data_IF_691904839366
#
_entry.id   IF_691904839366
#
_cell.length_a   1.000
_cell.length_b   1.000
_cell.length_c   1.000
_cell.angle_alpha   90.00
_cell.angle_beta   90.00
_cell.angle_gamma   90.00
#
_symmetry.space_group_name_H-M   'P 1'
#
loop_
_entity.id
_entity.type
_entity.pdbx_description
1 polymer ?
#
# COMPACT_ATOMS: atom_id res chain seq x y z
N UNK A 1 -17.33 -6.65 10.80
CA UNK A 1 -17.18 -8.13 10.23
C UNK A 1 -16.33 -7.66 9.19
N UNK A 2 -16.92 -6.99 8.02
CA UNK A 2 -16.62 -7.46 6.70
C UNK A 2 -14.85 -6.39 6.35
N UNK A 3 -15.17 -5.40 6.99
CA UNK A 3 -13.76 -4.61 6.68
C UNK A 3 -12.18 -5.50 7.51
N UNK A 4 -12.66 -5.94 8.14
CA UNK A 4 -11.59 -6.83 9.37
C UNK A 4 -11.09 -7.75 8.34
N UNK A 5 -11.70 -8.41 7.18
CA UNK A 5 -11.04 -9.23 6.20
C UNK A 5 -10.94 -8.33 5.02
N UNK A 6 -10.67 -7.23 4.77
CA UNK A 6 -10.43 -6.42 3.73
C UNK A 6 -11.26 -6.02 2.38
N UNK A 7 -12.79 -6.16 3.37
CA UNK A 7 -13.79 -6.14 2.19
C UNK A 7 -14.24 -4.13 2.12
N UNK A 8 -14.19 -3.54 1.07
CA UNK A 8 -15.16 -2.67 1.11
C UNK A 8 -13.68 -1.57 1.49
N UNK A 9 -12.33 -1.70 1.86
CA UNK A 9 -11.37 -0.77 2.17
C UNK A 9 -10.64 -0.52 0.58
N UNK A 10 -10.92 -1.37 -0.03
CA UNK A 10 -9.79 -1.36 -0.85
C UNK A 10 -10.20 -2.15 -2.39
N UNK A 11 -9.85 -1.23 -3.58
CA UNK A 11 -10.38 -1.78 -5.13
C UNK A 11 -10.73 -3.06 -5.82
N UNK A 12 -9.41 -3.71 -4.94
CA UNK A 12 -9.55 -5.26 -5.34
C UNK A 12 -8.80 -5.89 -4.21
N UNK A 13 -9.10 -5.77 -2.67
CA UNK A 13 -8.57 -6.70 -1.12
C UNK A 13 -7.10 -6.95 -1.59
N UNK A 14 -6.48 -6.34 -1.83
CA UNK A 14 -4.88 -6.28 -1.86
C UNK A 14 -4.04 -6.01 0.32
N UNK A 15 -4.85 -5.89 0.81
CA UNK A 15 -3.95 -5.29 1.58
C UNK A 15 -3.47 -3.92 2.06
N UNK A 16 -2.43 -3.74 3.13
CA UNK A 16 -1.56 -2.73 2.73
C UNK A 16 -0.51 -3.01 1.41
N UNK A 17 -0.15 -2.25 0.83
CA UNK A 17 0.47 -2.12 0.05
C UNK A 17 2.11 -1.05 0.18
N UNK A 18 2.93 -1.23 0.81
CA UNK A 18 3.42 -0.12 1.53
C UNK A 18 4.80 0.18 0.35
N UNK A 19 4.96 -0.40 -0.63
CA UNK A 19 6.29 0.08 -1.17
C UNK A 19 6.17 -0.13 -2.68
N UNK A 20 6.50 0.71 -3.10
CA UNK A 20 6.72 0.62 -5.01
C UNK A 20 7.03 -0.90 -5.18
N UNK A 21 8.10 -1.63 -4.59
CA UNK A 21 8.52 -2.84 -4.99
C UNK A 21 7.38 -4.12 -5.27
N UNK A 22 6.20 -3.94 -3.66
CA UNK A 22 5.18 -4.58 -3.54
C UNK A 22 4.38 -4.63 -4.84
N UNK A 23 3.91 -2.92 -5.28
CA UNK A 23 2.90 -2.69 -6.34
C UNK A 23 3.50 -3.25 -7.47
N UNK A 24 4.55 -3.20 -8.10
CA UNK A 24 5.17 -3.92 -9.38
C UNK A 24 5.02 -5.29 -8.97
N UNK A 25 5.79 -5.74 -7.83
CA UNK A 25 5.15 -7.47 -7.67
C UNK A 25 4.10 -7.75 -8.11
N UNK A 26 3.09 -7.23 -7.77
CA UNK A 26 1.70 -7.25 -7.98
C UNK A 26 1.20 -7.13 -9.36
N UNK A 27 1.52 -6.52 -10.17
CA UNK A 27 1.64 -6.21 -11.70
C UNK A 27 2.32 -6.88 -12.75
N UNK A 28 3.63 -7.59 -11.73
CA UNK A 28 4.06 -8.77 -12.53
C UNK A 28 3.41 -9.99 -12.59
N UNK A 29 2.91 -10.35 -11.36
CA UNK A 29 2.19 -11.64 -10.97
C UNK A 29 0.78 -11.96 -12.30
N UNK A 30 0.11 -10.44 -11.96
CA UNK A 30 -1.12 -10.10 -12.83
C UNK A 30 -1.20 -10.04 -14.51
N UNK A 31 0.43 -9.82 -15.02
CA UNK A 31 1.11 -9.56 -15.88
C UNK A 31 1.40 -11.62 -16.80
N UNK A 32 1.37 -12.28 -15.88
CA UNK A 32 2.30 -13.67 -15.57
C UNK A 32 3.92 -13.64 -15.62
N UNK A 33 4.72 -12.45 -15.99
CA UNK A 33 5.96 -12.28 -15.98
C UNK A 33 6.70 -13.30 -14.84
N UNK A 34 5.87 -13.09 -13.59
CA UNK A 34 6.58 -13.72 -12.13
C UNK A 34 5.84 -14.58 -11.76
N UNK A 35 6.02 -15.19 -10.54
CA UNK A 35 5.22 -15.66 -9.30
C UNK A 35 6.22 -16.13 -8.06
N UNK A 36 5.53 -15.71 -7.38
CA UNK A 36 5.72 -15.02 -5.65
C UNK A 36 6.41 -16.71 -5.52
N UNK A 37 7.18 -16.68 -4.99
CA UNK A 37 8.00 -17.88 -4.35
C UNK A 37 7.76 -17.31 -2.35
N UNK A 38 7.52 -19.01 -1.94
CA UNK A 38 7.50 -18.79 -0.47
C UNK A 38 6.41 -17.68 0.31
N UNK A 39 5.47 -17.57 -0.68
CA UNK A 39 4.17 -16.70 -0.65
C UNK A 39 2.96 -17.51 0.16
N UNK A 40 2.93 -18.35 1.22
CA UNK A 40 2.37 -19.36 1.98
C UNK A 40 3.37 -19.13 3.61
N UNK A 41 2.84 -18.55 3.84
CA UNK A 41 3.32 -18.41 5.57
C UNK A 41 2.54 -19.34 6.83
N UNK A 42 3.07 -20.38 7.21
CA UNK A 42 1.83 -20.79 8.34
C UNK A 42 2.44 -20.36 10.12
N UNK A 43 1.38 -20.22 10.39
CA UNK A 43 1.02 -19.93 12.09
C UNK A 43 0.45 -20.70 12.67
N UNK A 44 0.53 -21.16 13.76
CA UNK A 44 -0.38 -21.94 14.72
C UNK A 44 -1.35 -23.01 14.15
N UNK A 45 -0.74 -23.85 12.81
CA UNK A 45 -1.53 -24.70 12.02
C UNK A 45 -2.43 -23.98 11.25
N UNK A 46 -2.47 -22.42 10.84
CA UNK A 46 -3.40 -21.58 9.92
C UNK A 46 -2.18 -21.21 8.94
N UNK A 47 -3.01 -21.11 7.86
CA UNK A 47 -2.02 -20.91 6.17
C UNK A 47 -2.74 -19.58 6.07
N UNK A 48 -1.31 -18.90 5.83
CA UNK A 48 -1.22 -17.04 4.97
C UNK A 48 -0.76 -16.44 3.64
N UNK A 49 -1.34 -16.02 3.11
CA UNK A 49 -0.71 -15.50 1.99
C UNK A 49 -0.15 -14.35 2.45
N UNK A 50 1.45 -14.82 2.38
CA UNK A 50 2.43 -13.52 3.06
C UNK A 50 2.59 -12.39 2.04
N UNK A 51 2.17 -12.33 0.98
CA UNK A 51 1.89 -10.90 0.36
C UNK A 51 0.63 -10.30 0.60
N UNK A 52 -0.53 -10.75 1.39
CA UNK A 52 -1.40 -9.79 2.28
C UNK A 52 -1.60 -10.68 3.34
N UNK A 53 -0.91 -10.81 4.67
CA UNK A 53 -0.99 -11.24 5.66
C UNK A 53 -2.16 -11.08 6.30
N UNK A 54 -2.82 -9.58 6.15
CA UNK A 54 -3.77 -9.27 7.24
C UNK A 54 -5.19 -9.74 6.44
N UNK A 55 -5.10 -9.41 5.44
CA UNK A 55 -6.83 -9.90 4.67
C UNK A 55 -7.00 -11.43 5.24
N UNK A 56 -6.92 -12.05 6.16
CA UNK A 56 -7.28 -13.87 6.63
C UNK A 56 -6.37 -13.14 7.86
N UNK A 57 -6.94 -12.39 8.69
CA UNK A 57 -6.69 -12.25 10.24
C UNK A 57 -6.21 -13.65 11.05
N UNK A 58 -7.05 -14.57 10.69
CA UNK A 58 -6.95 -15.93 11.80
C UNK A 58 -6.70 -17.09 10.68
N UNK A 59 -6.15 -16.35 9.45
CA UNK A 59 -5.35 -17.64 8.32
C UNK A 59 -6.43 -18.95 7.90
N UNK A 60 -6.07 -19.16 7.14
CA UNK A 60 -6.69 -20.07 6.00
C UNK A 60 -6.73 -21.84 6.79
N UNK A 61 -7.49 -22.93 6.38
CA UNK A 61 -7.49 -24.05 6.75
C UNK A 61 -6.48 -24.71 6.00
N UNK A 62 -6.11 -24.50 5.25
CA UNK A 62 -5.23 -25.05 4.29
C UNK A 62 -4.24 -24.25 3.04
N UNK A 63 -3.06 -24.60 2.53
CA UNK A 63 -2.30 -24.34 1.59
C UNK A 63 -3.01 -23.96 0.31
N UNK A 64 -3.80 -24.91 -0.01
CA UNK A 64 -4.32 -25.05 -1.39
C UNK A 64 -5.40 -24.08 -1.28
N UNK A 65 -6.39 -23.48 -0.01
CA UNK A 65 -7.51 -22.66 0.14
C UNK A 65 -6.62 -21.10 -0.06
N UNK A 66 -5.61 -21.07 0.53
CA UNK A 66 -4.38 -19.13 -0.05
C UNK A 66 -4.19 -19.33 -1.38
N UNK A 67 -4.13 -21.05 -2.00
CA UNK A 67 -3.51 -20.56 -3.95
C UNK A 67 -5.02 -20.35 -4.34
N UNK A 68 -5.79 -20.58 -4.27
CA UNK A 68 -7.46 -20.24 -4.36
C UNK A 68 -7.34 -18.72 -3.80
N UNK A 69 -7.58 -18.56 -3.09
CA UNK A 69 -7.89 -16.64 -2.36
C UNK A 69 -6.86 -16.08 -3.23
N UNK A 70 -5.75 -16.40 -4.06
CA UNK A 70 -4.61 -15.68 -4.54
C UNK A 70 -5.18 -15.80 -6.02
N UNK A 71 -5.37 -17.10 -6.55
CA UNK A 71 -5.70 -16.74 -8.28
C UNK A 71 -7.06 -15.55 -8.14
N UNK A 72 -8.14 -16.01 -7.07
CA UNK A 72 -9.05 -15.21 -7.33
C UNK A 72 -8.71 -13.66 -7.07
N UNK A 73 -7.44 -13.34 -6.24
CA UNK A 73 -7.22 -11.89 -6.45
C UNK A 73 -6.90 -11.37 -7.15
N UNK A 74 -5.56 -12.00 -7.92
CA UNK A 74 -5.03 -11.80 -9.19
C UNK A 74 -5.88 -11.80 -10.23
N UNK A 75 -7.10 -12.68 -10.66
CA UNK A 75 -7.77 -12.25 -11.48
C UNK A 75 -8.67 -10.98 -11.32
N UNK A 76 -9.33 -10.40 -9.90
CA UNK A 76 -9.76 -9.49 -9.57
C UNK A 76 -8.87 -7.86 -9.59
N UNK A 77 -7.27 -7.80 -9.82
CA UNK A 77 -6.41 -7.17 -9.53
C UNK A 77 -6.35 -7.17 -11.28
N UNK A 78 -5.88 -8.02 -12.16
CA UNK A 78 -6.45 -7.99 -13.47
C UNK A 78 -7.26 -7.01 -14.13
N UNK A 79 -8.71 -7.27 -14.01
CA UNK A 79 -9.74 -6.66 -14.23
C UNK A 79 -9.35 -5.25 -13.69
N UNK A 80 -9.37 -4.90 -13.05
CA UNK A 80 -8.86 -3.93 -11.72
C UNK A 80 -8.05 -3.25 -13.04
N UNK A 81 -7.15 -3.23 -12.96
CA UNK A 81 -5.84 -2.80 -14.34
C UNK A 81 -6.31 -2.68 -15.55
N UNK A 82 -7.10 -3.75 -16.12
CA UNK A 82 -7.66 -3.08 -17.74
C UNK A 82 -8.72 -2.35 -17.26
N UNK A 83 -9.31 -1.91 -16.38
CA UNK A 83 -10.79 -1.20 -16.59
C UNK A 83 -10.63 0.54 -15.73
N UNK A 84 -9.08 0.28 -14.93
CA UNK A 84 -9.33 1.58 -14.42
C UNK A 84 -9.25 2.87 -15.32
N UNK A 85 -9.37 3.91 -14.71
CA UNK A 85 -9.26 5.72 -15.91
C UNK A 85 -8.94 6.07 -14.94
N UNK A 86 -8.36 6.29 -13.62
CA UNK A 86 -7.83 6.96 -12.55
C UNK A 86 -7.12 5.99 -11.07
N UNK A 87 -5.55 5.75 -11.45
CA UNK A 87 -4.71 5.10 -10.94
C UNK A 87 -4.44 6.06 -9.45
N UNK A 88 -4.72 5.79 -8.04
CA UNK A 88 -4.40 6.49 -7.05
C UNK A 88 -3.63 5.72 -6.28
N UNK A 89 -1.98 6.17 -5.67
CA UNK A 89 -1.32 5.62 -5.02
C UNK A 89 -0.40 5.95 -3.82
N UNK A 90 -0.83 5.86 -2.96
CA UNK A 90 -0.23 6.28 -2.16
C UNK A 90 1.08 5.94 -1.61
N UNK A 91 2.02 6.65 -1.74
CA UNK A 91 3.80 6.27 -1.27
C UNK A 91 3.78 6.03 0.34
N UNK A 92 3.49 4.79 0.94
CA UNK A 92 3.76 4.63 1.95
C UNK A 92 5.18 4.75 2.83
N UNK A 93 5.96 3.35 2.54
CA UNK A 93 7.18 3.47 3.29
C UNK A 93 7.99 2.93 2.07
N UNK A 94 9.62 3.55 2.21
CA UNK A 94 10.99 2.75 1.40
C UNK A 94 11.57 0.83 2.10
N UNK A 95 11.46 0.85 3.30
CA UNK A 95 11.48 -0.09 4.34
C UNK A 95 11.05 -1.36 3.44
N UNK A 96 11.25 -2.41 3.28
CA UNK A 96 10.80 -3.76 2.90
C UNK A 96 11.82 -4.89 2.79
N UNK A 97 11.12 -6.00 3.11
CA UNK A 97 11.71 -7.69 4.01
C UNK A 97 11.82 -7.86 2.66
N UNK A 98 12.72 -9.05 2.28
CA UNK A 98 12.73 -9.49 0.95
C UNK A 98 13.25 -10.87 1.48
N UNK A 99 13.04 -11.92 0.97
CA UNK A 99 13.68 -13.20 0.89
C UNK A 99 14.51 -13.38 0.04
N UNK A 100 16.18 -13.84 0.05
CA UNK A 100 17.10 -13.92 -0.02
C UNK A 100 17.50 -14.38 -1.40
N UNK A 101 16.32 -15.76 -1.72
CA UNK A 101 16.72 -16.68 -2.62
C UNK A 101 15.81 -16.57 -3.84
N UNK A 102 14.91 -15.80 -3.92
CA UNK A 102 13.53 -15.54 -4.84
C UNK A 102 13.70 -13.99 -5.47
N UNK A 103 14.39 -12.91 -4.30
CA UNK A 103 13.76 -11.49 -4.73
C UNK A 103 12.25 -11.15 -4.07
N UNK A 104 11.79 -12.29 -4.06
CA UNK A 104 9.75 -11.57 -3.29
C UNK A 104 10.26 -11.40 -1.99
N UNK A 105 9.59 -9.83 -2.21
CA UNK A 105 9.21 -8.75 -1.18
C UNK A 105 7.95 -8.75 -0.56
N UNK A 106 8.02 -8.66 0.79
CA UNK A 106 7.02 -9.01 1.67
C UNK A 106 6.48 -7.45 2.14
N UNK A 107 4.97 -7.36 2.57
CA UNK A 107 4.55 -5.98 3.14
C UNK A 107 5.23 -6.03 4.82
N UNK A 108 5.20 -7.05 5.45
CA UNK A 108 5.91 -6.91 6.97
C UNK A 108 7.22 -8.01 7.41
N UNK A 109 8.29 -7.90 8.16
CA UNK A 109 8.90 -9.10 8.32
C UNK A 109 8.18 -10.35 8.62
N UNK A 110 8.50 -11.27 8.27
CA UNK A 110 8.10 -12.52 8.65
C UNK A 110 7.84 -12.77 10.07
N UNK A 111 7.05 -13.34 10.89
CA UNK A 111 6.59 -13.54 12.49
C UNK A 111 5.79 -12.24 13.09
N UNK A 112 6.00 -11.22 12.14
CA UNK A 112 4.87 -10.07 12.61
C UNK A 112 3.10 -10.29 12.71
N UNK A 113 3.03 -10.98 11.27
CA UNK A 113 1.59 -11.66 11.30
C UNK A 113 1.47 -12.89 11.58
N UNK A 114 2.50 -13.35 10.52
CA UNK A 114 2.54 -15.35 10.50
C UNK A 114 4.10 -15.26 10.12
N UNK A 115 4.32 -16.23 9.57
CA UNK A 115 5.62 -17.00 9.36
C UNK A 115 6.83 -16.96 10.17
N UNK A 116 7.68 -17.59 10.12
CA UNK A 116 9.00 -17.32 11.05
C UNK A 116 10.64 -16.53 10.40
N UNK A 117 10.77 -15.39 10.88
CA UNK A 117 12.14 -14.87 10.74
C UNK A 117 13.13 -15.84 10.46
N UNK A 118 13.88 -15.67 9.73
CA UNK A 118 15.21 -16.00 9.97
C UNK A 118 16.43 -15.96 8.95
N UNK A 119 16.95 -14.51 9.67
CA UNK A 119 18.20 -14.18 8.65
C UNK A 119 18.54 -14.62 7.84
N UNK A 120 19.09 -15.63 7.35
CA UNK A 120 19.75 -16.68 6.75
C UNK A 120 18.82 -15.96 5.23
N UNK A 121 17.69 -16.30 5.44
CA UNK A 121 16.87 -16.43 4.41
C UNK A 121 15.98 -15.33 3.90
N UNK A 122 15.95 -14.31 4.90
CA UNK A 122 15.37 -12.85 4.96
C UNK A 122 16.31 -11.76 4.96
N UNK A 123 16.36 -10.73 4.47
CA UNK A 123 16.80 -9.59 4.72
C UNK A 123 16.23 -8.26 4.63
N UNK A 124 16.39 -7.51 5.24
CA UNK A 124 15.71 -6.05 5.66
C UNK A 124 16.28 -5.49 4.19
N UNK A 125 15.45 -4.42 3.41
CA UNK A 125 16.63 -3.44 2.23
C UNK A 125 15.63 -2.17 2.56
N UNK A 126 16.48 -0.77 2.61
CA UNK A 126 16.06 0.39 1.94
C UNK A 126 16.40 1.23 1.25
N UNK A 127 15.45 0.94 -0.19
CA UNK A 127 15.82 1.07 -1.25
C UNK A 127 16.08 2.61 -1.43
N UNK A 128 17.05 3.04 -1.96
CA UNK A 128 17.00 5.02 -2.34
C UNK A 128 16.08 5.53 -3.29
N UNK A 129 16.20 6.63 -3.71
CA UNK A 129 15.38 7.38 -4.89
C UNK A 129 15.29 6.31 -6.41
N UNK A 130 16.53 6.07 -6.95
CA UNK A 130 17.22 5.66 -8.08
C UNK A 130 16.40 3.85 -8.11
N UNK A 131 16.68 3.42 -7.11
CA UNK A 131 15.67 1.97 -7.19
C UNK A 131 14.36 2.00 -7.57
N UNK A 132 13.67 2.79 -6.03
CA UNK A 132 12.43 3.26 -6.41
C UNK A 132 12.08 4.12 -7.73
N UNK A 133 12.39 4.70 -8.49
CA UNK A 133 12.28 5.64 -9.26
C UNK A 133 12.02 4.33 -10.59
N UNK A 134 13.14 3.22 -10.24
CA UNK A 134 12.85 2.30 -11.43
C UNK A 134 11.94 1.35 -11.38
N UNK A 135 11.47 0.98 -10.07
CA UNK A 135 10.89 0.25 -9.87
C UNK A 135 9.18 1.04 -10.23
N UNK A 136 8.99 2.15 -9.89
CA UNK A 136 7.79 3.12 -10.43
C UNK A 136 7.69 2.79 -12.08
N UNK A 137 8.74 3.25 -12.73
CA UNK A 137 8.77 3.08 -14.43
C UNK A 137 8.69 1.43 -14.88
N UNK A 138 9.60 0.18 -14.16
CA UNK A 138 9.02 -0.70 -14.40
C UNK A 138 7.82 -1.05 -14.57
N UNK A 139 6.81 -0.52 -12.94
CA UNK A 139 5.52 -0.89 -12.59
C UNK A 139 4.64 0.04 -14.25
N UNK A 140 5.15 0.81 -14.27
CA UNK A 140 4.20 1.58 -15.45
C UNK A 140 4.12 0.74 -16.94
N UNK A 141 5.94 0.02 -17.05
CA UNK A 141 5.79 -0.64 -18.21
C UNK A 141 4.75 -1.33 -18.38
N UNK A 142 4.56 -2.55 -17.01
CA UNK A 142 3.93 -3.81 -16.80
C UNK A 142 2.88 -3.45 -16.82
N UNK A 143 2.12 -2.03 -16.49
CA UNK A 143 0.69 -1.90 -16.65
C UNK A 143 0.60 -1.50 -18.10
N UNK A 144 0.94 -0.77 -18.67
CA UNK A 144 1.28 -0.84 -20.32
C UNK A 144 0.52 -1.86 -20.89
N UNK A 145 1.21 -3.13 -20.89
CA UNK A 145 1.26 -4.09 -21.44
C UNK A 145 0.28 -4.87 -20.78
N UNK A 146 -0.70 -4.50 -19.38
CA UNK A 146 -1.87 -5.36 -19.31
C UNK A 146 -3.10 -4.71 -19.63
N UNK A 147 -2.68 -3.39 -20.54
CA UNK A 147 -3.85 -2.45 -20.66
C UNK A 147 -4.24 -2.11 -21.91
N UNK A 148 -3.06 -2.69 -22.47
CA UNK A 148 -2.53 -2.24 -24.40
C UNK A 148 -2.23 -0.39 -24.61
N UNK A 149 -3.41 -0.09 -25.11
CA UNK A 149 -3.32 1.29 -25.93
C UNK A 149 -4.70 2.24 -24.88
N UNK A 150 -5.04 1.47 -23.73
CA UNK A 150 -5.61 2.09 -23.16
C UNK A 150 -5.03 3.58 -21.82
N UNK A 151 -4.93 4.48 -22.31
CA UNK A 151 -4.77 5.65 -21.24
C UNK A 151 -5.43 5.48 -20.26
N UNK A 152 -4.49 6.35 -18.67
CA UNK A 152 -5.03 6.64 -17.44
C UNK A 152 -4.51 7.87 -16.79
N UNK A 153 -4.84 7.92 -15.54
CA UNK A 153 -4.25 9.22 -15.01
C UNK A 153 -4.04 8.16 -14.12
N UNK A 154 -3.14 8.99 -13.13
CA UNK A 154 -2.10 8.49 -12.12
C UNK A 154 -2.42 10.11 -11.08
N UNK A 155 -2.69 9.40 -9.80
CA UNK A 155 -2.52 10.56 -8.74
C UNK A 155 -1.93 9.98 -7.56
N UNK A 156 -0.50 10.71 -7.57
CA UNK A 156 0.30 9.94 -6.23
C UNK A 156 0.29 10.58 -4.78
N UNK A 157 0.16 10.15 -3.60
CA UNK A 157 0.39 11.36 -2.54
C UNK A 157 1.74 10.46 -1.55
N UNK A 158 1.87 11.33 -0.98
CA UNK A 158 2.51 10.32 0.30
C UNK A 158 2.14 10.55 1.19
N UNK A 159 2.53 8.95 2.20
CA UNK A 159 1.42 9.13 3.42
C UNK A 159 2.03 9.58 4.54
N UNK A 160 1.76 10.38 5.47
CA UNK A 160 1.97 11.10 6.62
C UNK A 160 2.31 10.24 7.30
N UNK A 161 1.93 9.29 7.63
CA UNK A 161 2.42 8.51 8.86
C UNK A 161 3.52 8.06 8.87
N UNK A 162 4.11 8.31 10.17
CA UNK A 162 5.47 7.86 10.45
C UNK A 162 5.82 6.76 10.39
N UNK A 163 6.80 6.13 10.66
CA UNK A 163 7.52 4.75 10.85
C UNK A 163 7.14 4.84 12.46
N UNK A 164 6.55 3.05 12.31
CA UNK A 164 6.47 2.85 13.68
C UNK A 164 7.41 2.50 14.36
N UNK A 165 8.57 1.43 13.98
CA UNK A 165 9.82 0.73 14.20
C UNK A 165 10.73 0.35 12.69
N UNK A 166 11.92 1.38 12.84
CA UNK A 166 12.60 0.60 11.79
C UNK A 166 14.05 -0.06 11.85
N UNK A 167 13.76 -0.98 10.89
CA UNK A 167 14.76 -2.18 11.20
C UNK A 167 16.14 -1.94 10.27
N UNK A 168 16.35 -0.56 10.54
CA UNK A 168 17.14 0.18 9.53
C UNK A 168 18.52 0.48 10.43
N UNK A 169 18.29 0.38 11.99
CA UNK A 169 19.41 0.56 13.32
C UNK A 169 19.46 2.02 13.17
N UNK A 170 18.72 3.16 12.65
CA UNK A 170 18.93 4.18 13.10
C UNK A 170 17.75 4.36 13.78
N UNK A 171 17.47 6.07 14.51
CA UNK A 171 16.23 6.14 15.78
C UNK A 171 15.39 6.42 14.24
N UNK A 172 14.04 6.07 14.81
CA UNK A 172 13.02 5.91 14.18
C UNK A 172 12.54 6.79 13.44
N UNK A 173 12.73 8.15 14.15
CA UNK A 173 12.89 10.02 13.79
C UNK A 173 13.16 10.06 12.60
N UNK A 174 14.56 9.80 12.45
CA UNK A 174 15.97 10.04 11.02
C UNK A 174 15.47 9.11 10.08
N UNK A 175 14.80 7.71 10.47
CA UNK A 175 14.45 6.99 9.00
C UNK A 175 13.28 7.24 8.71
N UNK A 176 12.06 8.01 9.50
CA UNK A 176 10.88 8.61 8.98
C UNK A 176 11.61 9.53 8.28
N UNK A 177 12.22 10.27 8.36
CA UNK A 177 12.54 11.81 7.35
C UNK A 177 13.02 11.41 6.07
N UNK A 178 13.98 10.20 6.62
CA UNK A 178 14.70 9.76 5.18
C UNK A 178 13.22 9.24 4.01
N UNK A 179 12.53 8.26 4.73
CA UNK A 179 11.42 7.29 4.25
C UNK A 179 10.69 8.65 3.54
N UNK A 180 10.16 9.50 4.04
CA UNK A 180 8.98 10.23 3.32
C UNK A 180 10.30 11.44 2.27
N UNK A 181 11.03 11.79 2.98
CA UNK A 181 11.99 12.73 1.86
C UNK A 181 12.10 12.06 0.21
N UNK A 182 12.58 10.44 0.15
CA UNK A 182 12.69 9.67 -0.79
C UNK A 182 11.61 10.13 -1.22
N UNK A 183 10.45 9.24 -0.76
CA UNK A 183 9.04 9.04 -1.43
C UNK A 183 8.29 10.41 -1.92
N UNK A 184 8.11 11.59 -1.34
CA UNK A 184 8.13 12.97 -1.64
C UNK A 184 9.03 13.45 -3.36
N UNK A 185 10.35 12.92 -2.80
CA UNK A 185 10.99 13.42 -4.39
C UNK A 185 10.50 12.08 -5.86
N UNK A 186 10.36 11.13 -5.35
CA UNK A 186 10.24 10.36 -6.11
C UNK A 186 8.61 10.82 -6.69
N UNK A 187 7.38 11.24 -5.88
CA UNK A 187 6.05 11.85 -6.39
C UNK A 187 6.56 12.84 -7.12
N UNK A 188 7.46 13.95 -6.78
CA UNK A 188 7.86 15.41 -7.45
C UNK A 188 8.24 14.80 -8.97
N UNK A 189 9.48 13.77 -8.89
CA UNK A 189 10.02 13.31 -10.34
C UNK A 189 8.49 13.12 -11.41
N UNK A 190 7.75 12.26 -10.37
CA UNK A 190 6.63 11.53 -11.69
C UNK A 190 5.96 12.83 -11.46
N UNK A 191 5.39 13.52 -11.10
CA UNK A 191 4.25 14.44 -11.57
C UNK A 191 4.75 16.18 -12.28
N UNK A 192 5.91 15.25 -13.10
CA UNK A 192 6.41 15.78 -14.05
C UNK A 192 5.91 15.44 -15.66
N UNK A 193 4.99 14.29 -15.65
CA UNK A 193 4.66 13.36 -16.32
C UNK A 193 3.43 14.49 -16.68
N UNK A 194 2.64 14.00 -18.34
CA UNK A 194 1.48 14.67 -18.56
C UNK A 194 0.29 13.70 -17.57
N UNK A 195 0.29 12.47 -17.18
CA UNK A 195 -0.74 11.93 -16.77
C UNK A 195 -0.59 11.93 -15.39
N UNK A 196 0.20 12.00 -14.79
CA UNK A 196 0.89 12.03 -13.09
C UNK A 196 0.32 13.31 -12.60
N UNK A 197 -0.81 13.34 -11.62
CA UNK A 197 -0.68 14.64 -10.62
C UNK A 197 -0.08 13.87 -9.23
N UNK A 198 0.02 14.96 -8.24
CA UNK A 198 0.68 14.93 -7.56
C UNK A 198 -0.45 15.42 -6.16
N UNK A 199 -1.33 14.75 -5.33
CA UNK A 199 -2.31 15.83 -4.31
C UNK A 199 -1.32 15.75 -2.96
N UNK A 200 -1.05 16.94 -2.21
CA UNK A 200 -0.12 17.13 -1.39
C UNK A 200 -0.97 16.82 0.23
N UNK A 201 -1.66 15.66 0.58
CA UNK A 201 -1.69 15.24 1.78
C UNK A 201 -0.82 14.84 2.87
N UNK A 202 0.59 14.79 2.52
CA UNK A 202 1.62 14.69 3.41
C UNK A 202 1.86 16.19 3.88
N UNK A 203 1.54 17.35 2.93
CA UNK A 203 2.42 18.59 3.59
C UNK A 203 1.01 19.32 4.22
N UNK A 204 -0.23 18.50 3.76
CA UNK A 204 -0.98 19.12 4.11
C UNK A 204 -1.59 18.79 6.11
N UNK A 205 -1.31 17.21 6.19
CA UNK A 205 -1.28 16.74 7.85
C UNK A 205 0.03 17.28 8.25
N UNK A 206 1.12 17.35 7.91
CA UNK A 206 2.36 17.54 8.32
C UNK A 206 2.71 18.89 8.00
N UNK A 207 2.08 20.05 7.98
CA UNK A 207 1.99 21.62 8.14
C UNK A 207 2.62 21.97 9.27
N UNK A 208 3.37 22.80 9.54
CA UNK A 208 4.06 23.46 10.83
C UNK A 208 3.38 24.20 11.08
N UNK A 209 2.62 25.12 10.77
CA UNK A 209 0.94 25.75 11.10
C UNK A 209 -0.20 25.14 11.92
N UNK A 210 -0.21 23.71 11.76
CA UNK A 210 -0.76 22.88 12.43
C UNK A 210 -0.12 22.16 13.75
N UNK A 211 0.98 22.94 14.15
CA UNK A 211 1.58 22.72 15.80
C UNK A 211 1.30 21.46 15.82
N UNK A 212 1.27 20.22 15.23
CA UNK A 212 1.01 18.97 15.17
C UNK A 212 -0.30 17.93 15.49
N UNK A 213 -1.45 18.98 15.16
CA UNK A 213 -2.92 18.85 15.33
C UNK A 213 -2.85 17.89 14.63
N UNK A 214 -2.73 17.73 13.34
CA UNK A 214 -2.60 16.93 12.52
C UNK A 214 -2.66 15.18 12.94
N UNK A 215 -2.06 15.19 13.96
CA UNK A 215 -2.17 13.88 14.48
C UNK A 215 -3.12 13.55 15.92
N UNK A 216 -3.26 12.35 16.60
CA UNK A 216 -3.46 12.28 17.17
C UNK A 216 -2.52 12.16 18.83
N UNK A 217 -2.57 12.05 19.70
CA UNK A 217 -1.68 12.18 21.00
C UNK A 217 -0.41 11.38 20.78
N UNK A 218 -0.88 9.93 20.21
CA UNK A 218 0.28 9.13 19.80
C UNK A 218 1.07 9.68 18.91
N UNK A 219 0.91 11.00 18.23
CA UNK A 219 1.73 11.58 16.91
C UNK A 219 1.93 10.92 15.72
N UNK A 220 1.10 9.89 15.55
CA UNK A 220 1.30 9.03 14.22
C UNK A 220 -0.10 8.78 13.65
N UNK A 221 -1.43 8.36 14.21
CA UNK A 221 -2.63 8.60 13.72
C UNK A 221 -2.93 9.84 13.10
N UNK A 222 -3.29 9.94 12.17
CA UNK A 222 -4.24 11.22 11.12
C UNK A 222 -5.54 11.21 12.43
N UNK A 223 -5.76 12.20 12.62
CA UNK A 223 -7.12 12.42 13.19
C UNK A 223 -8.27 12.89 12.30
N UNK A 224 -9.41 12.42 12.59
CA UNK A 224 -10.72 12.25 11.42
C UNK A 224 -11.03 13.80 10.76
N UNK A 225 -10.70 14.74 11.87
CA UNK A 225 -11.21 15.95 11.57
C UNK A 225 -10.02 16.58 10.11
N UNK A 226 -8.64 16.13 10.72
CA UNK A 226 -7.53 16.27 9.16
C UNK A 226 -7.57 15.55 8.16
N UNK A 227 -8.34 14.08 8.58
CA UNK A 227 -8.66 13.30 7.29
C UNK A 227 -10.08 14.12 6.37
N UNK A 228 -11.18 14.77 7.20
CA UNK A 228 -12.16 15.23 6.11
C UNK A 228 -11.13 16.83 5.90
N UNK A 229 -10.39 17.35 6.20
CA UNK A 229 -9.65 18.53 5.62
C UNK A 229 -9.03 18.09 4.39
N UNK A 230 -8.33 17.30 4.72
CA UNK A 230 -7.57 16.48 3.28
C UNK A 230 -8.92 16.00 2.16
N UNK A 231 -9.67 14.79 2.69
CA UNK A 231 -10.63 14.68 1.71
C UNK A 231 -11.37 16.13 0.81
N UNK A 232 -11.67 17.02 2.06
CA UNK A 232 -12.38 18.54 0.93
C UNK A 232 -11.54 18.93 0.14
N UNK A 233 -10.50 19.08 0.38
CA UNK A 233 -8.92 19.81 -0.71
C UNK A 233 -8.53 18.22 -1.68
N UNK A 234 -8.99 17.36 -1.57
CA UNK A 234 -8.89 16.31 -2.38
C UNK A 234 -10.26 16.53 -3.89
N UNK A 235 -11.35 16.50 -2.93
CA UNK A 235 -12.40 17.01 -4.01
C UNK A 235 -12.51 18.07 -4.73
N UNK A 236 -12.11 19.20 -3.92
CA UNK A 236 -11.94 20.20 -4.27
C UNK A 236 -11.28 20.34 -6.01
N UNK A 237 -10.11 20.16 -5.60
CA UNK A 237 -9.17 20.33 -6.54
C UNK A 237 -9.61 19.35 -7.77
N UNK A 238 -9.89 18.36 -7.48
CA UNK A 238 -10.35 17.21 -8.72
C UNK A 238 -11.86 17.30 -8.82
N UNK A 239 -12.32 18.24 -8.96
CA UNK A 239 -14.22 18.66 -9.38
C UNK A 239 -14.23 17.31 -9.86
N UNK A 240 -15.41 16.57 -9.77
CA UNK A 240 -16.14 15.61 -10.43
C UNK A 240 -16.67 16.43 -11.61
N UNK A 241 -16.52 16.24 -12.62
CA UNK A 241 -16.93 17.22 -13.78
C UNK A 241 -18.17 15.92 -14.00
N UNK A 242 -19.63 16.32 -13.97
CA UNK A 242 -20.71 15.76 -13.60
C UNK A 242 -20.65 15.23 -15.08
N UNK A 243 -20.43 14.21 -15.85
CA UNK A 243 -20.67 14.10 -17.05
C UNK A 243 -22.00 13.94 -17.03
N UNK A 244 -22.90 14.24 -18.16
CA UNK A 244 -24.24 14.53 -18.34
C UNK A 244 -25.16 13.43 -18.74
N UNK A 245 -24.67 12.46 -18.51
CA UNK A 245 -25.49 10.64 -18.73
C UNK A 245 -24.98 10.50 -16.98
N UNK A 246 -26.96 10.14 -16.58
CA UNK A 246 -27.42 9.57 -15.73
C UNK A 246 -27.01 8.22 -15.43
N UNK A 247 -25.44 8.14 -14.88
CA UNK A 247 -25.20 6.85 -14.45
C UNK A 247 -25.53 6.19 -12.83
N UNK A 248 -26.63 5.69 -12.77
CA UNK A 248 -27.15 5.42 -11.08
C UNK A 248 -25.94 5.29 -10.11
N UNK A 249 -25.68 6.17 -9.72
CA UNK A 249 -24.19 6.26 -8.28
C UNK A 249 -25.18 5.23 -7.69
N UNK A 250 -24.65 3.98 -7.75
CA UNK A 250 -24.95 3.20 -6.18
C UNK A 250 -24.41 3.71 -5.59
N UNK A 251 -24.90 4.31 -4.42
CA UNK A 251 -24.72 5.02 -3.14
C UNK A 251 -24.03 4.23 -2.45
N UNK A 252 -22.32 4.01 -2.45
CA UNK A 252 -21.54 3.27 -1.55
C UNK A 252 -22.03 3.94 -0.11
N UNK A 253 -22.98 2.93 0.78
CA UNK A 253 -23.15 3.92 2.18
C UNK A 253 -21.80 3.93 2.76
N UNK A 254 -22.41 5.04 3.41
CA UNK A 254 -20.93 5.47 4.11
C UNK A 254 -21.55 5.15 5.59
N UNK A 255 -20.80 3.43 5.66
CA UNK A 255 -20.82 2.98 6.79
C UNK A 255 -19.33 3.49 7.60
N UNK A 256 -19.80 4.14 8.69
CA UNK A 256 -19.18 4.47 9.88
C UNK A 256 -18.40 3.54 10.40
N UNK A 257 -17.56 2.55 9.68
CA UNK A 257 -17.16 1.61 10.31
C UNK A 257 -15.49 2.36 10.68
N UNK A 258 -14.98 2.14 12.04
CA UNK A 258 -13.77 1.93 12.91
C UNK A 258 -12.72 0.83 11.68
N UNK A 259 -11.40 1.99 11.83
CA UNK A 259 -10.40 1.65 10.40
C UNK A 259 -9.65 0.60 11.25
N UNK A 260 -10.04 -0.33 12.20
CA UNK A 260 -9.41 -1.20 13.45
C UNK A 260 -8.61 -2.21 12.19
N UNK A 261 -8.76 -2.67 10.87
CA UNK A 261 -8.31 -3.43 10.35
C UNK A 261 -7.06 -2.92 9.76
N UNK A 262 -6.61 -1.79 9.35
CA UNK A 262 -5.44 -1.01 8.75
C UNK A 262 -4.91 -0.73 10.32
N UNK A 263 -5.41 -0.06 11.06
CA UNK A 263 -4.84 -0.14 12.57
C UNK A 263 -4.03 -1.18 13.36
N UNK A 264 -4.57 -2.09 12.91
CA UNK A 264 -4.59 -3.76 13.53
C UNK A 264 -3.04 -4.29 13.05
N UNK A 265 -2.94 -3.84 11.59
CA UNK A 265 -1.44 -4.67 11.23
C UNK A 265 -0.58 -3.03 11.68
N UNK A 266 -0.62 -1.65 12.19
CA UNK A 266 0.49 -0.82 12.39
C UNK A 266 0.76 -0.98 13.55
N UNK A 267 -0.25 -1.04 14.67
CA UNK A 267 0.27 -1.64 15.74
C UNK A 267 0.78 -2.64 16.08
N UNK A 268 0.59 -4.21 15.32
CA UNK A 268 1.49 -5.20 15.03
C UNK A 268 2.88 -4.71 14.62
N UNK A 269 3.13 -3.91 14.11
CA UNK A 269 4.65 -3.60 13.88
C UNK A 269 5.15 -2.51 14.85
N UNK A 270 3.93 -2.22 16.26
CA UNK A 270 4.93 -1.58 17.12
C UNK A 270 5.58 -2.63 18.47
N UNK A 271 5.02 -4.19 18.20
CA UNK A 271 5.22 -4.86 19.34
C UNK A 271 6.72 -5.19 18.67
N UNK A 272 7.48 -5.30 17.97
CA UNK A 272 8.78 -5.77 17.17
C UNK A 272 10.09 -3.87 17.05
N UNK A 273 9.51 -3.29 17.35
CA UNK A 273 10.71 -2.21 17.42
C UNK A 273 10.70 -2.35 18.77
N UNK A 274 11.89 -2.46 19.17
CA UNK A 274 13.39 -2.10 20.09
C UNK A 274 13.52 -0.77 20.52
#
# INVERSE_FOLDING_TARGET
MRQKFGFSMYSARYGNIYTVRQLLQLAQEVAGEWTPKNHIWEKDGKFFDALRPAVEPEGLDSAEEVQKHRQTHISRVRQLFKDLDVFIFTLGLTEMWVDKRSGTVYPTAPGVLAGEFDEENFEFQNPNFRLINRDMRDFIEVLGRIRGEKEFKMILTVSPVPLTATASGNHVLSSTIYSKSILRAVAGFWAEKPFVDYFPSYEIVTNPRMHSTGFSDNLRSVRDETVKMVMKHFFASHSIVRSSKKSSLVSVGNDKGNSDGVECEEELLEAFGK
#
